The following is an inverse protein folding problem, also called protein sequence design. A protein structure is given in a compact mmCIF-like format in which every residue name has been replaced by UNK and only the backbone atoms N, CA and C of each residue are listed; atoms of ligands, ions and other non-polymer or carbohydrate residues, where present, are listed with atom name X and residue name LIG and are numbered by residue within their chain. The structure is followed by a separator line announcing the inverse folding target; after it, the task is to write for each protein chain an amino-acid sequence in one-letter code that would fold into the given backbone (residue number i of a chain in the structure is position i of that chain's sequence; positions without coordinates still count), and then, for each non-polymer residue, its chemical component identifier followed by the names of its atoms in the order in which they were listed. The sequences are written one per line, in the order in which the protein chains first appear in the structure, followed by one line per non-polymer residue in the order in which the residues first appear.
data_IF_788398975444
#
_entry.id   IF_788398975444
#
_cell.length_a   1.000
_cell.length_b   1.000
_cell.length_c   1.000
_cell.angle_alpha   90.00
_cell.angle_beta   90.00
_cell.angle_gamma   90.00
#
_symmetry.space_group_name_H-M   'P 1'
#
loop_
_entity.id
_entity.type
_entity.pdbx_description
1 polymer ?
#
# COMPACT_ATOMS: atom_id res chain seq x y z
N UNK A 1 -28.81 -2.74 17.65
CA UNK A 1 -27.44 -2.84 18.23
C UNK A 1 -26.75 -3.79 17.53
N UNK A 2 -26.94 -5.30 17.74
CA UNK A 2 -26.29 -6.17 17.25
C UNK A 2 -25.60 -6.12 15.43
N UNK A 3 -26.63 -5.52 14.88
CA UNK A 3 -27.05 -5.68 14.05
C UNK A 3 -25.31 -4.36 13.27
N UNK A 4 -25.32 -3.34 13.84
CA UNK A 4 -24.29 -1.91 14.05
C UNK A 4 -22.75 -2.50 14.70
N UNK A 5 -22.91 -3.41 15.52
CA UNK A 5 -21.97 -3.82 16.16
C UNK A 5 -20.92 -4.42 14.92
N UNK A 6 -21.81 -5.58 14.11
CA UNK A 6 -21.32 -6.40 12.79
C UNK A 6 -21.00 -5.91 11.73
N UNK A 7 -21.47 -4.43 11.41
CA UNK A 7 -20.96 -3.52 10.43
C UNK A 7 -20.16 -2.64 11.18
N UNK A 8 -19.81 -2.58 12.47
CA UNK A 8 -18.36 -1.57 12.92
C UNK A 8 -17.17 -2.61 12.60
N UNK A 9 -17.55 -4.12 13.09
CA UNK A 9 -16.66 -4.84 13.09
C UNK A 9 -16.06 -5.18 11.53
N UNK A 10 -16.78 -5.42 11.04
CA UNK A 10 -16.32 -5.94 9.00
C UNK A 10 -15.85 -4.97 8.63
N UNK A 11 -16.53 -3.40 8.92
CA UNK A 11 -15.90 -2.21 8.58
C UNK A 11 -13.92 -1.97 8.97
N UNK A 12 -14.10 -2.51 10.40
CA UNK A 12 -12.99 -2.20 10.77
C UNK A 12 -12.26 -3.11 10.17
N UNK A 13 -12.38 -4.26 9.97
CA UNK A 13 -11.71 -5.34 9.66
C UNK A 13 -11.26 -4.89 8.00
N UNK A 14 -12.13 -4.54 7.31
CA UNK A 14 -11.63 -4.55 6.25
C UNK A 14 -11.16 -3.51 5.63
N UNK A 15 -11.22 -2.36 6.65
CA UNK A 15 -10.36 -1.13 6.70
C UNK A 15 -8.74 -1.14 7.12
N UNK A 16 -8.50 -2.25 8.22
CA UNK A 16 -6.94 -2.90 8.51
C UNK A 16 -6.66 -3.76 7.48
N UNK A 17 -7.18 -4.30 6.84
CA UNK A 17 -6.70 -5.12 5.61
C UNK A 17 -6.15 -4.04 4.37
N UNK A 18 -7.33 -3.64 4.15
CA UNK A 18 -6.96 -2.33 2.86
C UNK A 18 -5.54 -1.52 3.49
N UNK A 19 -5.48 -1.30 4.34
CA UNK A 19 -4.35 -0.33 5.14
C UNK A 19 -3.02 -1.09 4.83
N UNK A 20 -2.94 -2.59 5.25
CA UNK A 20 -1.96 -3.22 5.27
C UNK A 20 -1.67 -3.37 4.15
N UNK A 21 -2.57 -3.46 2.95
CA UNK A 21 -2.19 -3.66 1.83
C UNK A 21 -1.78 -2.95 0.60
N UNK A 22 -1.30 -1.48 1.62
CA UNK A 22 -0.95 0.08 0.74
C UNK A 22 -2.14 0.71 0.56
N UNK A 23 -3.83 0.68 0.59
CA UNK A 23 -4.28 1.30 0.19
C UNK A 23 -4.91 2.04 1.48
N UNK A 24 -6.00 2.90 1.05
CA UNK A 24 -6.86 3.85 2.05
C UNK A 24 -7.52 3.25 2.93
N UNK A 25 -7.43 3.24 3.93
CA UNK A 25 -8.14 2.81 5.48
C UNK A 25 -9.52 3.09 5.09
N UNK A 26 -9.97 4.56 5.01
CA UNK A 26 -11.46 4.72 4.96
C UNK A 26 -12.10 4.64 3.85
N UNK A 27 -11.66 4.27 2.46
CA UNK A 27 -12.22 3.69 1.57
C UNK A 27 -12.84 1.76 1.58
N UNK A 28 -11.88 1.63 1.97
CA UNK A 28 -11.79 -0.11 2.78
C UNK A 28 -12.94 -0.56 3.87
N UNK A 29 -12.66 0.67 4.49
CA UNK A 29 -13.63 0.46 5.88
C UNK A 29 -15.04 1.01 5.27
N UNK A 30 -15.24 1.86 4.40
CA UNK A 30 -16.61 1.91 4.13
C UNK A 30 -16.95 0.89 3.13
N UNK A 31 -16.65 0.67 2.40
CA UNK A 31 -16.93 -0.44 1.16
C UNK A 31 -17.32 -1.59 1.87
N UNK A 32 -16.53 -2.14 3.63
CA UNK A 32 -16.84 -3.03 4.05
C UNK A 32 -17.86 -2.66 5.26
N UNK A 33 -18.47 -1.60 5.65
CA UNK A 33 -19.57 -1.35 6.51
C UNK A 33 -20.79 -1.48 5.62
N UNK A 34 -20.40 -0.78 4.33
CA UNK A 34 -21.66 -0.50 3.45
C UNK A 34 -22.20 -2.27 2.97
N UNK A 35 -21.31 -2.76 2.26
CA UNK A 35 -21.24 -4.30 2.18
C UNK A 35 -20.91 -5.12 2.95
N UNK A 36 -20.87 -5.79 4.18
CA UNK A 36 -20.25 -6.66 5.06
C UNK A 36 -20.49 -8.01 3.93
N UNK A 37 -19.24 -8.65 4.89
CA UNK A 37 -18.28 -10.07 3.74
C UNK A 37 -17.84 -9.52 2.58
N UNK A 38 -18.64 -8.97 2.03
CA UNK A 38 -18.23 -8.63 -0.10
C UNK A 38 -17.34 -7.48 0.01
N UNK A 39 -17.45 -6.42 0.90
CA UNK A 39 -16.59 -5.80 1.23
C UNK A 39 -15.12 -6.34 1.85
N UNK A 40 -15.05 -7.54 2.48
CA UNK A 40 -14.01 -7.93 3.32
C UNK A 40 -13.58 -8.51 2.48
N UNK A 41 -14.48 -9.73 1.59
CA UNK A 41 -13.51 -10.49 0.69
C UNK A 41 -13.03 -10.05 -0.56
N UNK A 42 -13.20 -8.45 -1.28
CA UNK A 42 -12.93 -7.72 -2.03
C UNK A 42 -11.50 -7.34 -1.41
N UNK A 43 -11.34 -6.83 0.27
CA UNK A 43 -10.22 -6.55 0.23
C UNK A 43 -8.92 -7.52 0.50
N UNK A 44 -9.73 -8.74 1.22
CA UNK A 44 -8.76 -9.87 1.15
C UNK A 44 -8.21 -10.06 -0.17
N UNK A 45 -8.64 -10.25 -1.53
CA UNK A 45 -8.46 -10.58 -2.72
C UNK A 45 -7.74 -9.21 -3.74
N UNK A 46 -7.71 -8.17 -3.11
CA UNK A 46 -7.48 -6.84 -3.96
C UNK A 46 -5.97 -6.73 -4.69
N UNK A 47 -4.52 -7.79 -4.55
CA UNK A 47 -3.54 -8.11 -4.77
C UNK A 47 -3.15 -6.60 -3.81
N UNK A 48 -1.57 -7.00 -4.08
CA UNK A 48 -0.96 -6.24 -2.69
C UNK A 48 -0.31 -4.70 -3.75
N UNK A 49 -0.58 -3.41 -3.11
CA UNK A 49 -0.18 -2.49 -3.55
C UNK A 49 1.09 -1.72 -3.72
N UNK A 50 1.40 -1.77 -2.42
CA UNK A 50 3.00 -1.74 -1.87
C UNK A 50 4.00 -2.56 -2.21
N UNK A 51 3.64 -3.74 -2.53
CA UNK A 51 4.40 -4.66 -3.93
C UNK A 51 4.97 -4.03 -5.29
N UNK A 52 4.00 -3.10 -5.48
CA UNK A 52 4.14 -2.43 -7.04
C UNK A 52 5.57 -1.73 -7.22
N UNK A 53 5.97 -1.74 -8.32
CA UNK A 53 7.44 -0.73 -8.94
C UNK A 53 7.17 0.43 -8.59
N UNK A 54 7.94 1.49 -8.63
CA UNK A 54 7.63 3.08 -8.67
C UNK A 54 8.87 3.70 -9.66
N UNK A 55 8.47 4.99 -9.81
CA UNK A 55 9.60 5.52 -11.12
C UNK A 55 9.23 7.04 -10.70
N UNK A 56 10.35 7.40 -11.30
CA UNK A 56 10.62 8.90 -10.92
C UNK A 56 9.59 9.69 -12.11
N UNK A 57 8.94 10.75 -12.10
CA UNK A 57 8.05 11.27 -12.90
C UNK A 57 9.24 12.63 -13.80
N UNK A 58 9.57 12.53 -15.19
CA UNK A 58 10.19 12.93 -15.86
C UNK A 58 9.57 14.66 -15.78
N UNK A 59 8.42 15.11 -15.94
CA UNK A 59 8.71 16.72 -15.87
C UNK A 59 8.15 17.02 -13.82
N UNK A 60 8.30 16.35 -12.92
CA UNK A 60 8.16 16.94 -12.05
C UNK A 60 9.29 16.22 -10.61
N UNK A 61 9.85 15.37 -11.07
CA UNK A 61 10.61 14.24 -9.87
C UNK A 61 10.02 14.11 -8.96
N UNK A 62 8.44 13.58 -8.91
CA UNK A 62 7.60 12.76 -8.22
C UNK A 62 7.51 11.25 -8.47
N UNK A 63 8.04 11.21 -7.15
CA UNK A 63 7.75 9.16 -7.76
C UNK A 63 6.29 8.86 -7.11
N UNK A 64 6.64 7.83 -8.21
CA UNK A 64 4.97 7.62 -8.73
C UNK A 64 4.49 6.16 -8.78
N UNK A 65 3.86 5.19 -9.33
CA UNK A 65 3.44 3.80 -9.28
C UNK A 65 3.91 3.31 -11.15
N UNK A 66 4.78 2.57 -11.22
CA UNK A 66 5.08 1.92 -12.66
C UNK A 66 3.71 1.65 -13.22
N UNK A 67 3.13 1.70 -12.97
CA UNK A 67 1.29 1.95 -13.61
C UNK A 67 0.78 2.84 -13.91
N UNK A 68 0.91 4.10 -13.36
CA UNK A 68 0.36 5.10 -13.61
C UNK A 68 0.40 5.63 -15.22
N UNK A 69 -0.29 5.49 -15.55
CA UNK A 69 0.11 5.88 -17.61
C UNK A 69 0.16 7.97 -17.57
N UNK A 70 -0.31 8.70 -16.40
CA UNK A 70 -0.14 9.93 -16.69
C UNK A 70 0.13 9.98 -14.86
N UNK A 71 0.93 11.14 -14.91
CA UNK A 71 1.53 11.52 -13.71
C UNK A 71 0.21 12.57 -12.86
N UNK A 72 -0.19 11.89 -11.90
CA UNK A 72 -1.58 12.07 -10.90
C UNK A 72 -1.17 13.80 -9.86
N UNK A 73 0.29 14.50 -10.77
CA UNK A 73 0.56 15.52 -9.54
C UNK A 73 0.69 16.42 -10.60
N UNK A 74 1.08 16.39 -12.71
CA UNK A 74 1.85 17.55 -13.10
C UNK A 74 1.39 17.32 -14.65
N UNK A 75 0.22 15.86 -14.85
CA UNK A 75 -0.19 15.49 -15.85
C UNK A 75 1.10 15.18 -17.47
N UNK A 76 2.15 15.04 -16.95
CA UNK A 76 3.18 14.11 -17.95
C UNK A 76 2.83 12.75 -18.22
N UNK A 77 2.69 12.73 -19.52
CA UNK A 77 2.29 11.48 -19.71
C UNK A 77 3.46 10.83 -19.07
N UNK A 78 3.71 9.36 -19.03
CA UNK A 78 4.67 8.33 -18.72
C UNK A 78 4.96 7.38 -18.75
N UNK A 79 5.40 7.16 -19.65
CA UNK A 79 6.70 6.24 -20.89
C UNK A 79 7.36 4.80 -19.74
N UNK A 80 6.62 3.75 -20.26
CA UNK A 80 7.86 2.68 -19.58
C UNK A 80 9.41 2.84 -19.44
N UNK A 81 9.70 3.30 -17.88
CA UNK A 81 11.07 3.50 -18.08
C UNK A 81 12.10 2.49 -18.21
N UNK A 82 13.26 2.59 -18.24
CA UNK A 82 14.64 1.98 -18.49
C UNK A 82 15.08 1.51 -16.82
N UNK A 83 14.90 2.52 -15.77
CA UNK A 83 15.16 2.30 -14.34
C UNK A 83 13.90 2.76 -13.62
N UNK A 84 13.56 1.07 -12.52
CA UNK A 84 12.61 1.01 -12.04
C UNK A 84 13.02 1.29 -10.24
N UNK A 85 12.01 1.99 -9.65
CA UNK A 85 12.82 2.00 -8.35
C UNK A 85 11.88 0.83 -7.32
N UNK A 86 12.70 0.16 -6.42
CA UNK A 86 12.06 -0.82 -5.93
C UNK A 86 10.55 -0.44 -5.38
N UNK A 87 10.26 -1.29 -4.76
CA UNK A 87 8.62 -1.13 -4.12
C UNK A 87 8.56 -0.81 -2.83
N UNK A 88 7.52 -0.26 -2.15
CA UNK A 88 7.58 -0.13 -1.04
C UNK A 88 7.72 -0.81 0.21
N UNK A 89 7.48 -2.34 -0.20
CA UNK A 89 7.49 -3.37 0.07
C UNK A 89 9.15 -3.76 0.52
N UNK A 90 9.67 -4.00 -0.62
CA UNK A 90 10.82 -4.32 -0.82
C UNK A 90 11.57 -3.03 0.05
N UNK A 91 11.68 -1.54 0.20
CA UNK A 91 12.31 -0.73 1.02
C UNK A 91 11.88 -0.70 1.89
N UNK A 92 10.97 -1.26 2.83
CA UNK A 92 10.91 -1.37 4.10
C UNK A 92 11.32 -3.17 4.34
N UNK A 93 11.48 -4.01 3.68
CA UNK A 93 12.34 -5.21 4.45
C UNK A 93 13.92 -4.43 4.07
N UNK A 94 14.54 -4.15 3.17
CA UNK A 94 15.70 -3.76 3.12
C UNK A 94 15.91 -3.01 4.53
N UNK A 95 15.14 -1.93 4.94
CA UNK A 95 15.26 -1.08 6.11
C UNK A 95 15.37 -1.86 7.53
N UNK A 96 14.62 -3.07 7.39
CA UNK A 96 14.49 -3.52 8.57
C UNK A 96 15.62 -4.73 8.57
N UNK A 97 16.06 -5.18 7.94
CA UNK A 97 17.65 -6.41 7.67
C UNK A 97 18.28 -5.11 8.27
N UNK A 98 18.34 -4.15 7.23
CA UNK A 98 20.07 -3.41 7.74
C UNK A 98 19.85 -2.70 9.38
N UNK A 99 18.95 -2.71 9.68
CA UNK A 99 18.80 -2.50 11.17
C UNK A 99 19.08 -3.10 12.38
N UNK A 100 18.67 -4.79 11.75
CA UNK A 100 18.73 -6.35 12.43
C UNK A 100 20.41 -6.17 12.69
N UNK A 101 20.91 -5.86 11.32
CA UNK A 101 22.50 -6.10 11.29
C UNK A 101 22.92 -5.24 12.09
N UNK A 102 22.49 -3.90 12.03
CA UNK A 102 23.09 -2.55 12.90
C UNK A 102 23.40 -3.57 14.56
N UNK A 103 22.09 -3.51 14.90
CA UNK A 103 21.93 -4.43 16.40
C UNK A 103 22.87 -5.46 16.67
N UNK A 104 22.87 -6.23 15.48
CA UNK A 104 23.97 -7.65 16.33
C UNK A 104 25.49 -6.80 16.04
N UNK A 105 25.79 -6.20 15.20
CA UNK A 105 27.11 -5.46 15.37
C UNK A 105 27.32 -4.85 16.63
N UNK A 106 26.58 -4.01 17.31
CA UNK A 106 26.36 -3.27 18.27
C UNK A 106 26.31 -4.50 19.24
N UNK A 107 25.82 -5.41 19.34
CA UNK A 107 25.61 -6.73 20.89
C UNK A 107 27.17 -7.33 20.62
N UNK A 108 28.08 -7.24 19.65
CA UNK A 108 29.04 -7.92 19.58
C UNK A 108 30.56 -7.34 19.91
N UNK A 109 30.05 -6.11 20.47
CA UNK A 109 31.41 -5.03 21.02
C UNK A 109 30.93 -4.70 22.57
#
# INVERSE_FOLDING_TARGET
MAFLVILLCFGLAGGVVGRIKGSSFFIWFLVSFCIPFIGLACALLYRWDNDELRRECPGCGKVVKLHDAICTSCGTELDFPETAIASEAQVHAARAERAAAARAHAEQR
#
